data_IF_533585926340
#
_entry.id   IF_533585926340
#
_cell.length_a   1.000
_cell.length_b   1.000
_cell.length_c   1.000
_cell.angle_alpha   90.00
_cell.angle_beta   90.00
_cell.angle_gamma   90.00
#
_symmetry.space_group_name_H-M   'P 1'
#
loop_
_entity.id
_entity.type
_entity.pdbx_description
1 polymer ?
#
# COMPACT_ATOMS: atom_id res chain seq x y z
N UNK A 1 4.02 -10.37 -3.46
CA UNK A 1 3.06 -11.06 -3.85
C UNK A 1 2.01 -12.32 -3.45
N UNK A 2 1.03 -12.49 -4.30
CA UNK A 2 0.09 -13.31 -3.75
C UNK A 2 0.30 -15.09 -3.76
N UNK A 3 -0.24 -16.06 -3.15
CA UNK A 3 -0.33 -17.54 -3.57
C UNK A 3 -1.64 -17.49 -3.75
N UNK A 4 -1.47 -17.47 -5.00
CA UNK A 4 -3.39 -18.35 -5.54
C UNK A 4 -3.51 -19.89 -5.27
N UNK A 5 -4.32 -19.66 -5.61
CA UNK A 5 -4.90 -21.93 -5.93
C UNK A 5 -5.58 -22.24 -4.66
N UNK A 6 -6.10 -23.39 -4.86
CA UNK A 6 -7.09 -24.28 -3.85
C UNK A 6 -6.27 -25.16 -3.23
N UNK A 7 -6.15 -24.91 -1.51
CA UNK A 7 -4.92 -25.51 -0.83
C UNK A 7 -6.10 -26.31 0.45
N UNK A 8 -5.80 -27.66 0.29
CA UNK A 8 -6.63 -28.29 1.43
C UNK A 8 -8.02 -27.72 2.00
N UNK A 9 -9.34 -27.42 0.73
CA UNK A 9 -9.79 -26.93 0.94
C UNK A 9 -10.43 -25.71 0.99
N UNK A 10 -9.39 -24.65 0.84
CA UNK A 10 -9.39 -23.31 1.08
C UNK A 10 -8.86 -22.77 -0.46
N UNK A 11 -10.27 -21.58 -0.92
CA UNK A 11 -9.18 -20.79 -1.52
C UNK A 11 -8.52 -19.57 -1.61
N UNK A 12 -7.17 -19.27 -2.52
CA UNK A 12 -6.29 -18.17 -1.91
C UNK A 12 -6.66 -17.37 -2.88
N UNK A 13 -6.59 -15.79 -2.41
CA UNK A 13 -6.36 -14.58 -3.36
C UNK A 13 -5.36 -14.78 -4.14
N UNK A 14 -5.23 -14.59 -5.28
CA UNK A 14 -3.91 -14.59 -6.11
C UNK A 14 -3.79 -13.06 -6.85
N UNK A 15 -4.49 -11.99 -6.90
CA UNK A 15 -4.74 -11.10 -7.56
C UNK A 15 -3.33 -9.94 -7.53
N UNK A 16 -2.39 -10.40 -7.76
CA UNK A 16 -1.00 -10.03 -7.44
C UNK A 16 -0.62 -8.60 -8.97
N UNK A 17 -0.07 -7.59 -8.02
CA UNK A 17 -0.69 -6.07 -8.96
C UNK A 17 0.62 -5.65 -8.80
N UNK A 18 1.16 -4.79 -10.01
CA UNK A 18 1.83 -3.81 -9.88
C UNK A 18 1.68 -2.54 -9.89
N UNK A 19 2.07 -1.48 -9.07
CA UNK A 19 1.19 -0.19 -8.98
C UNK A 19 2.33 0.85 -9.29
N UNK A 20 2.06 1.78 -10.03
CA UNK A 20 3.30 3.06 -10.15
C UNK A 20 2.67 4.18 -8.92
N UNK A 21 3.66 4.77 -8.88
CA UNK A 21 4.14 5.87 -7.83
C UNK A 21 2.66 6.82 -7.86
N UNK A 22 2.01 6.76 -8.59
CA UNK A 22 0.43 7.61 -8.92
C UNK A 22 -0.31 7.18 -8.16
N UNK A 23 -0.21 5.70 -7.70
CA UNK A 23 -1.35 4.69 -6.99
C UNK A 23 -1.86 3.89 -8.10
N UNK A 24 -1.81 3.91 -9.49
CA UNK A 24 -2.70 3.50 -10.53
C UNK A 24 -2.20 1.98 -10.80
N UNK A 25 -2.99 1.12 -10.67
CA UNK A 25 -2.48 -0.80 -11.26
C UNK A 25 -2.24 -0.51 -12.56
N UNK A 26 -0.72 -1.08 -12.99
CA UNK A 26 -0.24 -1.03 -14.41
C UNK A 26 -0.02 -2.53 -14.65
N UNK A 27 -0.12 -3.61 -14.16
CA UNK A 27 -0.45 -4.73 -13.89
C UNK A 27 -1.05 -5.60 -13.03
N UNK A 28 -1.95 -6.29 -13.46
CA UNK A 28 -2.64 -7.30 -12.70
C UNK A 28 -3.05 -9.07 -13.06
N UNK A 29 -2.45 -9.85 -12.15
CA UNK A 29 -3.19 -11.17 -13.03
C UNK A 29 -4.37 -11.36 -12.23
N UNK A 30 -4.83 -12.02 -13.33
CA UNK A 30 -6.46 -11.96 -14.07
C UNK A 30 -6.95 -13.99 -13.74
N UNK A 31 -5.45 -14.43 -13.52
CA UNK A 31 -5.73 -16.09 -13.26
C UNK A 31 -5.50 -16.36 -11.59
N UNK A 32 -6.11 -17.77 -11.17
CA UNK A 32 -5.67 -18.12 -9.63
C UNK A 32 -4.58 -19.16 -9.91
N UNK A 33 -4.20 -19.49 -11.10
CA UNK A 33 -2.91 -20.60 -10.74
C UNK A 33 -1.66 -19.53 -11.47
N UNK A 34 -0.93 -20.68 -11.52
CA UNK A 34 0.97 -19.84 -12.02
C UNK A 34 0.57 -19.05 -13.44
N UNK A 35 0.57 -17.94 -12.97
CA UNK A 35 0.52 -16.49 -14.15
C UNK A 35 1.95 -15.67 -13.90
N UNK A 36 2.10 -14.88 -14.72
CA UNK A 36 3.14 -14.50 -15.24
C UNK A 36 2.83 -13.28 -15.30
N UNK A 37 3.14 -11.97 -14.44
CA UNK A 37 2.68 -10.42 -14.32
C UNK A 37 4.55 -9.93 -15.18
N UNK A 38 3.90 -8.84 -15.62
CA UNK A 38 5.27 -8.23 -16.36
C UNK A 38 5.03 -6.76 -16.75
N UNK A 39 5.80 -5.64 -15.68
CA UNK A 39 5.56 -4.05 -16.20
C UNK A 39 7.09 -3.33 -16.83
N UNK A 40 6.87 -2.56 -18.16
CA UNK A 40 8.53 -1.52 -17.86
C UNK A 40 8.06 -0.74 -16.76
N UNK A 41 9.17 -0.65 -16.11
CA UNK A 41 9.36 0.60 -15.14
C UNK A 41 10.36 1.82 -15.12
N UNK A 42 9.47 3.08 -14.81
CA UNK A 42 10.62 4.13 -15.15
C UNK A 42 10.56 4.53 -13.67
N UNK A 43 11.64 4.48 -13.13
CA UNK A 43 11.81 4.54 -11.29
C UNK A 43 12.04 6.18 -11.30
N UNK A 44 12.15 7.34 -12.55
CA UNK A 44 12.33 8.62 -12.10
C UNK A 44 11.17 9.21 -11.98
N UNK A 45 10.09 8.22 -12.25
CA UNK A 45 8.71 8.90 -11.73
C UNK A 45 8.31 9.38 -10.85
N UNK A 46 9.41 8.27 -9.62
CA UNK A 46 9.13 8.82 -8.22
C UNK A 46 9.19 10.08 -7.69
N UNK A 47 10.36 10.45 -8.78
CA UNK A 47 11.15 11.89 -8.18
C UNK A 47 9.53 13.13 -8.00
N UNK A 48 9.21 12.80 -9.32
CA UNK A 48 7.97 13.75 -9.41
C UNK A 48 7.50 14.62 -8.63
N UNK A 49 6.84 12.75 -7.53
CA UNK A 49 6.22 12.99 -6.13
C UNK A 49 6.68 14.10 -5.35
N UNK A 50 8.36 13.12 -4.91
CA UNK A 50 8.74 13.53 -3.96
C UNK A 50 9.43 15.07 -3.80
N UNK A 51 9.56 15.72 -4.97
CA UNK A 51 9.88 17.22 -5.34
C UNK A 51 8.39 18.00 -5.16
N UNK A 52 7.32 17.32 -5.37
CA UNK A 52 5.81 18.36 -5.48
C UNK A 52 5.11 17.77 -4.26
N UNK A 53 4.64 17.22 -4.43
CA UNK A 53 3.15 17.16 -3.23
C UNK A 53 3.52 15.99 -1.97
N UNK A 54 4.39 14.96 -2.36
CA UNK A 54 4.98 14.59 -0.90
C UNK A 54 6.24 14.99 -0.57
N UNK A 55 6.49 16.29 -1.21
CA UNK A 55 7.96 16.87 -0.30
C UNK A 55 7.82 16.74 1.34
N UNK A 56 8.26 15.39 1.70
CA UNK A 56 7.91 15.12 3.47
C UNK A 56 8.63 16.25 4.20
N UNK A 57 10.02 16.96 3.83
CA UNK A 57 10.79 17.59 4.90
C UNK A 57 10.22 19.11 4.90
N UNK A 58 9.12 19.58 3.62
CA UNK A 58 8.71 20.88 3.61
C UNK A 58 7.42 20.30 4.06
N UNK A 59 6.44 19.46 4.15
CA UNK A 59 4.88 19.10 4.47
C UNK A 59 4.64 18.34 5.39
N UNK A 60 5.37 17.81 5.84
CA UNK A 60 4.81 16.48 7.50
C UNK A 60 5.45 17.49 8.56
N UNK A 61 4.30 17.64 9.53
CA UNK A 61 4.71 17.82 10.74
C UNK A 61 4.88 16.41 12.21
N UNK A 62 5.71 15.60 12.15
CA UNK A 62 6.09 14.58 13.12
C UNK A 62 5.36 14.91 14.22
N UNK A 63 5.68 15.89 14.65
CA UNK A 63 5.34 16.36 16.25
C UNK A 63 3.69 15.77 16.35
N UNK A 64 2.87 15.72 15.58
CA UNK A 64 1.33 15.40 15.19
C UNK A 64 0.74 14.04 15.33
N UNK A 65 1.98 13.17 15.16
CA UNK A 65 1.84 11.68 14.55
C UNK A 65 2.07 10.86 15.98
N UNK A 66 2.65 11.63 17.24
CA UNK A 66 2.89 10.50 18.08
C UNK A 66 1.15 9.45 18.81
N UNK A 67 0.19 9.29 18.05
CA UNK A 67 -0.55 8.43 18.37
C UNK A 67 -0.23 7.45 17.70
N UNK A 68 0.15 7.04 16.49
CA UNK A 68 0.65 6.52 15.30
C UNK A 68 1.66 5.09 16.46
N UNK A 69 2.71 5.95 16.87
CA UNK A 69 3.98 5.50 17.77
C UNK A 69 3.29 4.61 19.01
N UNK A 70 2.96 5.66 19.67
CA UNK A 70 2.51 5.31 21.31
C UNK A 70 1.40 4.60 21.81
N UNK A 71 0.29 4.50 20.59
CA UNK A 71 -0.98 3.58 21.06
C UNK A 71 -0.62 2.32 20.14
N UNK A 72 -1.51 1.12 20.59
CA UNK A 72 -2.00 -0.19 19.76
C UNK A 72 -3.43 -0.12 19.19
N UNK A 73 -4.36 0.84 19.89
CA UNK A 73 -5.41 1.03 19.68
C UNK A 73 -6.36 2.17 20.24
N UNK A 74 -7.51 2.34 19.84
CA UNK A 74 -7.82 3.83 20.36
C UNK A 74 -8.16 3.59 21.71
N UNK A 75 -8.50 4.72 22.29
CA UNK A 75 -8.87 5.06 23.66
C UNK A 75 -10.10 5.75 23.53
N UNK A 76 -11.33 5.46 24.26
CA UNK A 76 -12.28 6.40 23.87
C UNK A 76 -12.14 7.36 24.94
N UNK A 77 -12.90 8.87 24.32
CA UNK A 77 -12.52 10.18 25.26
C UNK A 77 -13.52 9.55 26.62
N UNK A 78 -12.71 10.62 27.25
CA UNK A 78 -13.46 10.77 28.93
C UNK A 78 -14.91 10.97 28.84
N UNK A 79 -15.42 10.41 29.69
CA UNK A 79 -17.08 10.92 29.62
C UNK A 79 -17.67 11.92 30.06
N UNK A 80 -18.46 12.28 29.58
CA UNK A 80 -18.75 13.50 29.51
C UNK A 80 -20.01 13.60 30.91
N UNK A 81 -19.65 14.55 31.78
CA UNK A 81 -20.58 14.84 33.28
C UNK A 81 -21.84 16.38 32.77
#
# INVERSE_FOLDING_TARGET
VAKGGFEEGVESLSQSVIIAPSGQIIAQAITLEDELIAATIDLDFCETYKGTLFNFDYYRMPEHYGLVTERRGAVAPPAND
#
